data_IF_107828761602
#
_entry.id   IF_107828761602
#
_cell.length_a   1.000
_cell.length_b   1.000
_cell.length_c   1.000
_cell.angle_alpha   90.00
_cell.angle_beta   90.00
_cell.angle_gamma   90.00
#
_symmetry.space_group_name_H-M   'P 1'
#
loop_
_entity.id
_entity.type
_entity.pdbx_description
1 polymer ?
#
# COMPACT_ATOMS: atom_id res chain seq x y z
N UNK A 1 11.08 -1.99 9.19
CA UNK A 1 11.94 -2.56 8.07
C UNK A 1 10.79 -1.87 7.01
N UNK A 2 11.62 -1.50 5.93
CA UNK A 2 10.28 -1.66 4.39
C UNK A 2 10.88 -2.33 3.85
N UNK A 3 9.68 -3.51 3.35
CA UNK A 3 9.86 -4.30 2.30
C UNK A 3 9.08 -3.67 1.20
N UNK A 4 9.44 -4.29 -0.18
CA UNK A 4 8.94 -4.40 -1.50
C UNK A 4 9.03 -5.64 -2.06
N UNK A 5 7.72 -5.72 -2.70
CA UNK A 5 7.18 -7.53 -2.88
C UNK A 5 6.91 -6.77 -4.59
N UNK A 6 8.24 -7.48 -4.95
CA UNK A 6 8.57 -7.79 -6.31
C UNK A 6 8.24 -8.93 -7.17
N UNK A 7 7.47 -8.54 -8.75
CA UNK A 7 7.56 -10.02 -9.64
C UNK A 7 7.77 -9.35 -10.78
N UNK A 8 8.50 -10.23 -11.56
CA UNK A 8 9.01 -9.71 -12.88
C UNK A 8 9.12 -8.17 -13.00
N UNK A 9 10.14 -7.26 -12.00
CA UNK A 9 10.86 -6.24 -12.25
C UNK A 9 8.95 -5.32 -11.61
N UNK A 10 7.98 -6.00 -11.48
CA UNK A 10 6.79 -5.16 -11.30
C UNK A 10 7.23 -5.56 -9.73
N UNK A 11 6.30 -4.01 -9.26
CA UNK A 11 6.19 -3.36 -7.58
C UNK A 11 4.82 -4.00 -7.38
N UNK A 12 4.68 -5.21 -7.01
CA UNK A 12 3.58 -5.72 -6.21
C UNK A 12 3.01 -4.68 -5.31
N UNK A 13 3.80 -4.69 -4.20
CA UNK A 13 3.31 -4.16 -2.66
C UNK A 13 4.55 -3.53 -2.14
N UNK A 14 4.33 -2.29 -0.97
CA UNK A 14 4.99 -1.76 -0.28
C UNK A 14 4.57 -2.49 1.56
N UNK A 15 5.17 -3.30 2.52
CA UNK A 15 5.30 -3.05 3.56
C UNK A 15 6.08 -2.38 4.00
N UNK A 16 5.39 -1.25 5.04
CA UNK A 16 6.12 -0.32 6.37
C UNK A 16 5.98 -1.27 7.45
N UNK A 17 6.78 -1.78 8.13
CA UNK A 17 6.45 -2.70 9.65
C UNK A 17 6.32 -1.42 10.54
N UNK A 18 5.59 -1.63 11.55
CA UNK A 18 5.18 -0.67 12.68
C UNK A 18 6.46 0.01 13.25
N UNK A 19 7.59 -0.91 13.83
CA UNK A 19 8.69 -0.11 14.10
C UNK A 19 9.64 0.00 13.13
N UNK A 20 9.32 1.02 12.13
CA UNK A 20 9.81 1.32 10.82
C UNK A 20 10.55 2.99 11.73
N UNK A 21 11.78 3.05 11.55
CA UNK A 21 12.05 4.50 12.00
C UNK A 21 13.37 4.88 11.73
N UNK A 22 13.41 6.04 10.79
CA UNK A 22 14.28 6.79 10.17
C UNK A 22 14.16 8.10 9.98
N UNK A 23 15.06 9.00 10.61
CA UNK A 23 14.96 10.83 10.36
C UNK A 23 14.86 10.71 8.96
N UNK A 24 14.10 11.64 8.80
CA UNK A 24 13.63 12.80 7.17
C UNK A 24 12.50 12.41 6.70
N UNK A 25 12.49 12.39 5.36
CA UNK A 25 11.06 12.23 4.40
C UNK A 25 11.68 11.35 3.50
N UNK A 26 11.06 10.25 3.36
CA UNK A 26 11.11 8.72 2.37
C UNK A 26 9.91 8.30 1.87
N UNK A 27 10.25 8.79 0.60
CA UNK A 27 8.95 8.21 -0.33
C UNK A 27 9.74 6.45 -1.15
N UNK A 28 8.60 5.41 -1.12
CA UNK A 28 8.97 4.03 -1.57
C UNK A 28 8.71 3.61 -2.55
N UNK A 29 7.53 4.42 -2.88
CA UNK A 29 6.86 4.39 -4.30
C UNK A 29 7.87 5.51 -5.26
N UNK A 30 7.88 4.87 -6.58
CA UNK A 30 8.54 5.26 -7.94
C UNK A 30 7.95 6.77 -8.08
N UNK A 31 8.53 7.76 -8.83
CA UNK A 31 8.43 8.90 -9.06
C UNK A 31 6.75 8.91 -9.60
N UNK A 32 6.80 7.70 -10.88
CA UNK A 32 6.22 7.71 -11.96
C UNK A 32 4.24 7.08 -11.38
N UNK A 33 4.38 6.97 -10.52
CA UNK A 33 3.14 6.49 -9.47
C UNK A 33 1.81 7.60 -9.16
N UNK A 34 1.28 7.36 -9.80
CA UNK A 34 -0.40 8.46 -9.23
C UNK A 34 -0.63 8.42 -7.80
N UNK A 35 -1.07 7.72 -7.06
CA UNK A 35 -0.22 7.65 -5.70
C UNK A 35 0.82 7.27 -5.17
N UNK A 36 1.52 8.06 -4.01
CA UNK A 36 2.71 8.20 -3.83
C UNK A 36 2.57 7.85 -2.48
N UNK A 37 3.77 6.86 -1.36
CA UNK A 37 4.02 6.36 -0.22
C UNK A 37 4.85 7.21 0.26
N UNK A 38 5.30 8.01 1.58
CA UNK A 38 6.18 8.36 1.91
C UNK A 38 5.92 8.51 3.75
N UNK A 39 7.51 7.65 4.35
CA UNK A 39 7.26 8.05 5.55
C UNK A 39 7.78 9.06 6.09
N UNK A 40 7.86 10.12 7.05
CA UNK A 40 7.71 11.58 7.63
C UNK A 40 8.38 11.09 9.05
N UNK A 41 9.56 11.17 9.43
CA UNK A 41 9.72 11.45 10.48
C UNK A 41 10.95 13.30 10.96
N UNK A 42 10.12 13.69 11.53
CA UNK A 42 11.02 15.11 12.09
C UNK A 42 11.05 15.40 13.74
N UNK A 43 12.27 15.60 13.82
CA UNK A 43 12.80 16.04 15.55
C UNK A 43 11.85 17.41 15.61
N UNK A 44 11.62 17.57 17.13
CA UNK A 44 11.13 18.34 17.65
C UNK A 44 11.13 19.84 17.20
N UNK A 45 10.42 20.64 16.98
CA UNK A 45 10.98 22.06 16.60
C UNK A 45 11.04 22.39 15.24
N UNK A 46 11.00 21.43 14.27
CA UNK A 46 11.07 21.55 12.72
C UNK A 46 9.85 22.08 12.39
N UNK A 47 9.86 23.12 11.72
CA UNK A 47 8.66 23.90 10.81
C UNK A 47 8.75 23.29 9.24
N UNK A 48 7.26 22.72 9.12
CA UNK A 48 7.18 22.53 7.77
C UNK A 48 6.28 23.53 7.36
N UNK A 49 6.70 24.41 6.31
CA UNK A 49 5.95 25.52 5.80
C UNK A 49 4.62 25.17 4.92
N UNK A 50 3.83 26.39 5.43
CA UNK A 50 2.28 26.08 4.88
C UNK A 50 2.34 25.89 3.25
N UNK A 51 1.73 25.24 2.85
CA UNK A 51 1.41 25.43 0.93
C UNK A 51 0.28 25.06 0.56
N UNK A 52 0.32 25.02 -0.53
CA UNK A 52 -0.87 24.15 -1.40
C UNK A 52 -0.10 23.71 -2.55
N UNK A 53 -0.59 22.76 -3.03
CA UNK A 53 -0.71 21.79 -4.04
C UNK A 53 -1.00 22.58 -5.96
N UNK A 54 -0.09 22.72 -6.01
CA UNK A 54 -0.30 23.12 -7.93
C UNK A 54 -1.49 22.15 -8.68
N UNK A 55 -2.30 22.95 -9.29
CA UNK A 55 -3.21 21.21 -10.30
C UNK A 55 -1.52 21.34 -11.13
N UNK A 56 -1.82 19.74 -10.91
CA UNK A 56 -1.33 18.98 -12.26
C UNK A 56 -1.95 17.91 -12.56
N UNK A 57 -1.99 18.02 -13.95
CA UNK A 57 -3.22 16.82 -14.35
C UNK A 57 -2.28 15.66 -13.98
N UNK A 58 -2.95 14.24 -14.05
CA UNK A 58 -2.25 12.88 -13.43
C UNK A 58 -3.10 11.89 -14.33
N UNK A 59 -2.49 11.23 -14.86
CA UNK A 59 -3.15 9.88 -15.05
C UNK A 59 -3.46 8.54 -14.29
N UNK A 60 -4.30 8.10 -14.08
CA UNK A 60 -4.61 6.72 -12.70
C UNK A 60 -5.49 5.75 -13.63
N UNK A 61 -4.09 4.59 -13.95
CA UNK A 61 -4.21 3.92 -14.94
C UNK A 61 -5.32 2.48 -14.14
N UNK A 62 -4.67 2.22 -12.50
CA UNK A 62 -5.31 1.44 -12.07
C UNK A 62 -5.74 2.39 -10.55
N UNK A 63 -6.28 1.33 -9.91
CA UNK A 63 -6.53 2.15 -8.68
C UNK A 63 -5.63 1.12 -7.43
N UNK A 64 -4.59 1.92 -7.34
CA UNK A 64 -3.78 1.62 -5.77
C UNK A 64 -4.60 2.16 -4.55
N UNK A 65 -4.27 1.29 -3.28
CA UNK A 65 -4.95 1.33 -1.96
C UNK A 65 -3.80 0.98 -1.11
N UNK A 66 -3.80 2.22 0.36
CA UNK A 66 -3.27 2.10 1.23
C UNK A 66 -3.73 1.13 2.63
N UNK A 67 -3.42 0.06 3.07
CA UNK A 67 -3.94 -0.30 4.51
C UNK A 67 -3.28 0.29 5.49
N UNK A 68 -3.31 0.54 6.93
CA UNK A 68 -3.29 1.04 7.80
C UNK A 68 -3.68 -0.13 9.13
N UNK A 69 -3.20 -1.10 9.41
CA UNK A 69 -3.84 -1.97 10.27
C UNK A 69 -3.45 -1.38 11.67
N UNK A 70 -4.95 -1.51 12.66
CA UNK A 70 -4.82 -0.62 13.68
C UNK A 70 -5.03 -1.47 14.20
N UNK A 71 -5.68 -3.00 14.56
CA UNK A 71 -5.64 -4.08 15.37
C UNK A 71 -5.91 -5.25 14.46
N UNK A 72 -5.47 -6.38 15.50
CA UNK A 72 -5.86 -7.52 14.23
C UNK A 72 -4.39 -8.16 13.93
N UNK A 73 -4.06 -8.97 12.83
CA UNK A 73 -3.43 -9.83 12.08
C UNK A 73 -4.64 -10.17 10.70
N UNK A 74 -3.67 -9.65 10.07
CA UNK A 74 -4.23 -10.05 8.58
C UNK A 74 -2.98 -10.51 7.90
N UNK A 75 -3.29 -11.89 6.99
CA UNK A 75 -2.53 -12.51 5.72
C UNK A 75 -2.80 -11.82 4.53
N UNK A 76 -1.77 -11.41 3.83
CA UNK A 76 -1.85 -11.36 2.48
C UNK A 76 -1.41 -11.98 1.53
N UNK A 77 -2.00 -12.20 0.50
CA UNK A 77 -1.86 -13.31 -0.54
C UNK A 77 -1.67 -12.51 -1.73
N UNK A 78 -0.44 -12.49 -2.79
CA UNK A 78 -0.39 -12.39 -4.21
C UNK A 78 -0.71 -12.79 -4.79
N UNK A 79 -0.58 -12.58 -5.81
CA UNK A 79 -0.65 -13.15 -7.44
C UNK A 79 -0.36 -11.72 -8.57
N UNK A 80 -0.11 -12.97 -9.83
CA UNK A 80 0.26 -12.27 -10.67
C UNK A 80 -0.79 -11.85 -11.99
N UNK A 81 -0.64 -11.22 -13.04
CA UNK A 81 -1.95 -10.53 -13.82
C UNK A 81 -2.17 -12.22 -14.20
N UNK A 82 -1.89 -13.48 -14.18
CA UNK A 82 -2.54 -14.34 -14.68
C UNK A 82 -3.17 -15.40 -13.81
N UNK A 83 -3.29 -14.36 -12.48
CA UNK A 83 -4.12 -14.96 -11.29
C UNK A 83 -3.55 -16.04 -10.15
N UNK A 84 -2.52 -16.20 -10.79
CA UNK A 84 -1.23 -17.40 -10.38
C UNK A 84 -0.68 -16.72 -8.76
N UNK A 85 -0.87 -17.38 -7.79
CA UNK A 85 -0.19 -17.24 -6.54
C UNK A 85 0.86 -17.33 -6.27
N UNK A 86 1.80 -16.22 -6.23
CA UNK A 86 3.23 -15.98 -5.57
C UNK A 86 3.52 -16.15 -4.07
N UNK A 87 3.22 -15.60 -3.24
CA UNK A 87 4.06 -15.57 -1.81
C UNK A 87 2.80 -15.07 -0.94
N UNK A 88 3.15 -14.94 0.14
CA UNK A 88 2.12 -14.44 0.91
C UNK A 88 3.12 -13.95 2.51
N UNK A 89 2.45 -12.31 3.09
CA UNK A 89 3.07 -12.01 4.27
C UNK A 89 1.79 -11.57 5.51
N UNK A 90 2.76 -11.74 6.80
CA UNK A 90 2.01 -11.16 7.72
C UNK A 90 1.81 -9.63 7.91
N UNK A 91 0.74 -8.90 8.34
CA UNK A 91 0.57 -7.75 9.10
C UNK A 91 0.17 -7.59 10.39
N UNK A 92 0.29 -6.76 10.97
CA UNK A 92 -0.34 -6.80 12.43
C UNK A 92 -0.38 -5.62 12.56
N UNK A 93 -1.12 -4.91 13.98
CA UNK A 93 -1.71 -3.85 14.37
C UNK A 93 -0.30 -2.40 13.84
N UNK A 94 -0.56 -2.08 13.69
CA UNK A 94 0.73 -0.70 13.05
C UNK A 94 1.37 -0.85 11.73
N UNK A 95 1.31 -2.00 11.32
CA UNK A 95 1.70 -2.05 9.99
C UNK A 95 1.18 -1.44 8.96
N UNK A 96 1.83 -0.91 7.84
CA UNK A 96 1.34 -0.46 6.78
C UNK A 96 1.30 -0.84 5.24
N UNK A 97 0.33 -1.24 4.59
CA UNK A 97 0.88 -1.50 3.38
C UNK A 97 0.23 -1.16 1.76
N UNK A 98 1.21 -0.58 1.15
CA UNK A 98 0.25 0.23 -0.33
C UNK A 98 0.66 -1.48 -1.14
N UNK A 99 -0.77 -1.38 -1.77
CA UNK A 99 -1.04 -2.62 -2.75
C UNK A 99 -1.15 -1.98 -4.22
N UNK A 100 0.14 -1.92 -4.55
CA UNK A 100 0.20 -0.87 -6.12
C UNK A 100 0.29 -1.75 -7.90
N UNK A 101 0.23 -2.89 -7.80
CA UNK A 101 -0.24 -3.37 -8.79
C UNK A 101 -0.63 -4.94 -8.48
N UNK A 102 -0.62 -6.06 -9.62
CA UNK A 102 -1.34 -7.33 -9.24
C UNK A 102 -2.05 -7.82 -8.36
N UNK A 103 -2.53 -8.95 -8.70
CA UNK A 103 -3.64 -9.62 -7.91
C UNK A 103 -3.48 -9.64 -6.33
N UNK A 104 -4.32 -9.86 -5.64
CA UNK A 104 -3.87 -9.60 -3.77
C UNK A 104 -5.56 -9.97 -3.09
N UNK A 105 -4.93 -10.74 -2.37
CA UNK A 105 -6.11 -11.58 -1.48
C UNK A 105 -6.04 -11.10 0.39
N UNK A 106 -6.58 -11.77 0.70
CA UNK A 106 -6.84 -11.54 2.29
C UNK A 106 -7.40 -12.49 2.78
N UNK A 107 -6.54 -12.79 3.84
CA UNK A 107 -7.43 -14.00 5.17
C UNK A 107 -7.14 -13.73 6.77
N UNK A 108 -8.25 -12.92 6.98
CA UNK A 108 -8.65 -12.50 8.60
C UNK A 108 -7.99 -13.23 9.75
N UNK A 109 -6.36 -13.33 10.26
CA UNK A 109 -6.16 -14.41 11.10
C UNK A 109 -6.62 -14.41 12.33
N UNK A 110 -6.63 -12.82 12.49
CA UNK A 110 -7.79 -12.12 14.13
C UNK A 110 -8.26 -11.37 13.99
N UNK A 111 -9.46 -10.88 14.54
CA UNK A 111 -10.40 -9.60 14.48
C UNK A 111 -9.61 -8.56 14.02
N UNK A 112 -9.60 -7.74 12.98
CA UNK A 112 -9.15 -6.59 12.17
C UNK A 112 -9.87 -5.53 12.26
N UNK A 113 -9.00 -4.28 12.69
CA UNK A 113 -9.56 -2.98 12.40
C UNK A 113 -8.89 -2.61 11.24
N UNK A 114 -9.01 -1.75 10.67
CA UNK A 114 -7.99 -1.33 9.69
C UNK A 114 -8.77 0.16 8.85
N UNK A 115 -8.19 1.29 8.12
CA UNK A 115 -8.39 2.22 7.42
C UNK A 115 -7.43 2.24 6.31
N UNK A 116 -8.56 2.14 4.92
CA UNK A 116 -8.17 2.23 3.90
C UNK A 116 -8.28 3.59 2.80
N UNK A 117 -6.81 3.84 2.38
CA UNK A 117 -6.73 4.79 1.41
C UNK A 117 -6.55 4.67 0.01
N UNK A 118 -7.82 4.86 -0.91
CA UNK A 118 -7.51 4.19 -2.45
C UNK A 118 -7.45 5.56 -3.48
N UNK A 119 -6.69 5.21 -4.36
CA UNK A 119 -6.33 6.27 -5.43
C UNK A 119 -7.96 6.61 -6.00
N UNK A 120 -8.19 8.16 -6.14
CA UNK A 120 -9.64 8.42 -6.49
C UNK A 120 -9.52 8.70 -8.50
N UNK A 121 -10.42 8.91 -8.86
CA UNK A 121 -11.91 8.85 -8.72
C UNK A 121 -11.97 7.79 -8.59
N UNK A 122 -13.00 7.49 -7.47
CA UNK A 122 -13.63 6.07 -7.13
C UNK A 122 -14.62 5.49 -8.37
N UNK A 123 -14.44 4.27 -8.82
CA UNK A 123 -15.15 3.60 -10.03
C UNK A 123 -16.11 2.55 -9.34
N UNK A 124 -16.24 2.44 -7.63
CA UNK A 124 -16.70 1.25 -7.01
C UNK A 124 -16.28 -0.03 -7.55
N UNK A 125 -17.32 -0.72 -7.77
CA UNK A 125 -17.68 -2.41 -8.07
C UNK A 125 -16.66 -2.62 -9.54
N UNK A 126 -16.70 -1.49 -10.24
CA UNK A 126 -15.77 -1.74 -11.34
C UNK A 126 -14.26 -1.49 -11.44
N UNK A 127 -13.62 -1.44 -10.16
CA UNK A 127 -12.36 -1.13 -9.48
C UNK A 127 -11.45 -2.42 -9.88
N UNK A 128 -12.65 -3.82 -9.67
CA UNK A 128 -11.97 -4.98 -9.68
C UNK A 128 -12.49 -5.93 -9.65
N UNK A 129 -11.80 -7.02 -10.45
CA UNK A 129 -12.13 -8.30 -10.88
C UNK A 129 -12.08 -9.17 -9.83
N UNK A 130 -12.49 -10.21 -9.52
CA UNK A 130 -12.60 -11.05 -8.74
C UNK A 130 -12.14 -12.44 -8.98
N UNK A 131 -11.76 -13.52 -8.35
CA UNK A 131 -11.07 -14.67 -8.44
C UNK A 131 -10.86 -15.33 -7.52
N UNK A 132 -11.16 -16.78 -7.74
CA UNK A 132 -10.59 -17.99 -6.77
C UNK A 132 -8.94 -17.58 -6.53
N UNK A 133 -8.38 -17.53 -5.54
CA UNK A 133 -7.42 -17.54 -4.92
C UNK A 133 -6.60 -19.02 -3.80
N UNK A 134 -5.80 -18.80 -3.78
CA UNK A 134 -4.76 -20.23 -3.07
C UNK A 134 -5.71 -20.41 -1.90
N UNK A 135 -6.92 -20.31 -1.74
CA UNK A 135 -7.44 -20.89 -0.37
C UNK A 135 -9.32 -21.44 -1.43
#
# INVERSE_FOLDING_TARGET
MVKHIMHNNNLLAIIIKKNFDIEGIHFFTPDDFSQQLAYMHHQTGKIIEPHIHNPVPRQVHFTQEVLFVRKGMLRVDFYDEEQRYLESHILEAGDIILLASGGHGFEVLEEIEMIEVKQGPYAGEKDKTRFIGAI
#
